data_IF_320570544683
#
_entry.id   IF_320570544683
#
_cell.length_a   1.000
_cell.length_b   1.000
_cell.length_c   1.000
_cell.angle_alpha   90.00
_cell.angle_beta   90.00
_cell.angle_gamma   90.00
#
_symmetry.space_group_name_H-M   'P 1'
#
loop_
_entity.id
_entity.type
_entity.pdbx_description
1 polymer ?
#
# COMPACT_ATOMS: atom_id res chain seq x y z
N UNK A 1 17.50 9.21 4.95
CA UNK A 1 16.08 9.77 4.63
C UNK A 1 15.92 9.25 3.34
N UNK A 2 15.48 8.23 3.28
CA UNK A 2 14.66 6.99 2.13
C UNK A 2 14.04 6.10 2.61
N UNK A 3 13.59 6.46 3.36
CA UNK A 3 12.29 5.21 3.99
C UNK A 3 10.73 5.03 2.84
N UNK A 4 11.02 5.50 1.77
CA UNK A 4 9.55 5.35 0.60
C UNK A 4 10.36 3.99 0.47
N UNK A 5 9.41 3.33 0.52
CA UNK A 5 9.12 1.74 0.60
C UNK A 5 9.16 1.60 -1.03
N UNK A 6 10.54 1.14 -2.06
CA UNK A 6 10.39 0.62 -3.33
C UNK A 6 8.80 0.27 -4.35
N UNK A 7 8.23 -0.85 -3.15
CA UNK A 7 6.90 -1.21 -3.73
C UNK A 7 5.74 -0.16 -4.16
N UNK A 8 5.88 0.65 -2.94
CA UNK A 8 4.47 1.79 -2.97
C UNK A 8 4.94 3.08 -4.07
N UNK A 9 6.36 3.17 -4.20
CA UNK A 9 6.38 4.05 -4.87
C UNK A 9 6.57 3.47 -6.60
N UNK A 10 6.53 2.10 -7.14
CA UNK A 10 6.73 1.51 -7.96
C UNK A 10 4.63 1.37 -8.53
N UNK A 11 4.45 1.35 -7.17
CA UNK A 11 2.71 1.45 -7.49
C UNK A 11 2.21 2.63 -7.34
N UNK A 12 2.66 3.39 -6.95
CA UNK A 12 2.16 5.46 -7.43
C UNK A 12 2.69 5.43 -8.45
N UNK A 13 3.38 4.89 -9.28
CA UNK A 13 3.94 5.36 -10.67
C UNK A 13 3.23 4.87 -11.49
N UNK A 14 2.80 3.36 -11.42
CA UNK A 14 1.68 3.22 -12.41
C UNK A 14 0.56 3.59 -12.01
N UNK A 15 0.17 4.34 -10.85
CA UNK A 15 -1.35 4.82 -10.87
C UNK A 15 -1.45 6.02 -11.45
N UNK A 16 -0.27 6.61 -11.79
CA UNK A 16 -0.42 8.03 -12.44
C UNK A 16 -0.01 7.82 -13.97
N UNK A 17 0.56 6.83 -14.46
CA UNK A 17 0.53 6.55 -16.36
C UNK A 17 -0.03 5.41 -16.40
N UNK A 18 0.57 4.14 -16.25
CA UNK A 18 -0.25 3.29 -16.46
C UNK A 18 0.22 1.54 -15.95
N UNK A 19 -0.64 0.42 -15.53
CA UNK A 19 0.15 -0.70 -14.66
C UNK A 19 0.45 -1.18 -16.24
N UNK A 20 1.79 -2.09 -15.86
CA UNK A 20 2.27 -3.21 -17.13
C UNK A 20 1.22 -4.01 -17.08
N UNK A 21 1.44 -4.72 -18.13
CA UNK A 21 0.42 -6.30 -18.63
C UNK A 21 1.01 -7.17 -18.44
N UNK A 22 2.66 -7.15 -17.93
CA UNK A 22 3.55 -8.14 -17.39
C UNK A 22 4.21 -7.65 -16.53
N UNK A 23 4.70 -8.49 -15.50
CA UNK A 23 5.95 -8.46 -14.57
C UNK A 23 7.47 -8.45 -15.44
N UNK A 24 7.17 -8.80 -16.48
CA UNK A 24 8.59 -8.61 -17.67
C UNK A 24 8.67 -7.44 -18.70
N UNK A 25 8.08 -6.54 -18.84
CA UNK A 25 7.55 -5.59 -19.36
C UNK A 25 8.70 -4.66 -19.09
N UNK A 26 9.27 -4.28 -17.74
CA UNK A 26 10.97 -3.41 -17.78
C UNK A 26 11.13 -4.27 -16.40
N UNK A 27 12.91 -3.45 -16.48
CA UNK A 27 14.04 -3.90 -16.02
C UNK A 27 13.43 -3.57 -14.64
N UNK A 28 13.04 -2.72 -13.83
CA UNK A 28 12.69 -2.12 -12.78
C UNK A 28 11.70 -2.87 -11.79
N UNK A 29 10.97 -3.25 -13.07
CA UNK A 29 9.12 -4.23 -12.67
C UNK A 29 10.07 -5.43 -12.02
N UNK A 30 10.46 -5.90 -13.39
CA UNK A 30 11.30 -7.64 -13.16
C UNK A 30 12.11 -7.50 -11.88
N UNK A 31 13.27 -6.67 -11.76
CA UNK A 31 14.02 -6.56 -11.01
C UNK A 31 12.54 -6.63 -9.59
N UNK A 32 11.92 -5.69 -9.13
CA UNK A 32 10.97 -5.82 -7.91
C UNK A 32 10.31 -7.18 -7.74
N UNK A 33 9.67 -7.55 -9.09
CA UNK A 33 9.58 -9.03 -8.98
C UNK A 33 9.78 -9.86 -8.78
N UNK A 34 11.39 -10.46 -8.86
CA UNK A 34 11.85 -11.44 -8.41
C UNK A 34 12.24 -11.65 -6.85
N UNK A 35 12.12 -9.88 -6.41
CA UNK A 35 12.25 -9.88 -4.95
C UNK A 35 10.96 -9.92 -4.04
N UNK A 36 10.21 -9.06 -3.90
CA UNK A 36 8.58 -9.18 -3.35
C UNK A 36 7.69 -9.61 -4.56
N UNK A 37 7.30 -10.37 -5.09
CA UNK A 37 6.73 -11.05 -5.66
C UNK A 37 5.14 -11.45 -5.21
N UNK A 38 4.81 -11.93 -4.11
CA UNK A 38 3.78 -12.47 -3.08
C UNK A 38 3.65 -10.61 -2.98
N UNK A 39 4.03 -9.52 -2.49
CA UNK A 39 3.20 -8.61 -2.19
C UNK A 39 2.88 -7.54 -3.57
N UNK A 40 3.53 -7.54 -4.35
CA UNK A 40 3.40 -7.18 -5.60
C UNK A 40 2.12 -7.42 -6.45
N UNK A 41 2.04 -9.27 -6.80
CA UNK A 41 1.36 -9.68 -6.50
C UNK A 41 -0.68 -9.11 -6.10
N UNK A 42 -0.51 -8.99 -5.10
CA UNK A 42 -1.47 -8.22 -4.05
C UNK A 42 -2.04 -7.23 -5.09
N UNK A 43 -0.74 -6.41 -4.84
CA UNK A 43 -1.16 -4.68 -5.84
C UNK A 43 -2.12 -5.48 -7.13
N UNK A 44 -1.12 -5.81 -7.84
CA UNK A 44 -1.90 -6.10 -8.82
C UNK A 44 -3.75 -6.86 -8.91
N UNK A 45 -3.73 -7.05 -8.24
CA UNK A 45 -5.03 -8.02 -8.13
C UNK A 45 -6.16 -7.27 -7.96
N UNK A 46 -5.50 -5.61 -7.12
CA UNK A 46 -6.50 -4.79 -6.77
C UNK A 46 -5.64 -3.53 -7.46
N UNK A 47 -5.66 -3.50 -8.69
CA UNK A 47 -5.10 -2.09 -9.52
C UNK A 47 -6.29 -1.46 -10.18
N UNK A 48 -7.22 -2.02 -10.01
CA UNK A 48 -8.53 -0.98 -10.48
C UNK A 48 -8.91 0.01 -9.37
N UNK A 49 -8.61 -0.37 -8.52
CA UNK A 49 -9.10 0.22 -7.10
C UNK A 49 -7.81 1.40 -6.05
N UNK A 50 -6.98 1.03 -6.94
CA UNK A 50 -6.13 1.96 -6.18
C UNK A 50 -5.88 3.24 -6.99
N UNK A 51 -5.36 4.41 -6.72
CA UNK A 51 -5.67 5.42 -7.21
C UNK A 51 -4.69 6.17 -5.79
N UNK A 52 -3.81 7.70 -7.17
CA UNK A 52 -3.21 8.08 -6.22
C UNK A 52 -4.09 9.82 -5.87
N UNK A 53 -4.05 10.53 -4.45
CA UNK A 53 -4.40 11.83 -4.12
C UNK A 53 -3.33 12.38 -3.71
N UNK A 54 -3.28 13.16 -3.65
CA UNK A 54 -2.31 14.41 -3.37
C UNK A 54 -0.93 13.79 -3.35
N UNK A 55 -0.59 13.20 -3.95
CA UNK A 55 0.54 12.12 -3.15
C UNK A 55 0.82 10.79 -1.82
N UNK A 56 -0.52 10.39 -2.10
CA UNK A 56 -0.98 9.32 -1.17
C UNK A 56 -1.15 8.33 -1.71
N UNK A 57 -0.86 7.25 -1.87
CA UNK A 57 -1.35 5.79 -2.07
C UNK A 57 -2.48 5.30 -1.72
N UNK A 58 -3.63 5.66 -2.21
CA UNK A 58 -5.33 5.38 -2.07
C UNK A 58 -5.84 3.93 -2.21
N UNK A 59 -6.42 2.63 -1.68
CA UNK A 59 -7.28 1.42 -1.95
C UNK A 59 -8.45 1.79 -1.40
N UNK A 60 -9.68 2.31 -2.47
CA UNK A 60 -10.41 2.66 -2.61
C UNK A 60 -10.35 4.68 -1.80
N UNK A 61 -11.26 4.37 -0.73
CA UNK A 61 -10.66 5.58 0.59
C UNK A 61 -9.91 5.38 1.51
N UNK A 62 -8.77 3.74 1.38
CA UNK A 62 -8.12 3.94 2.66
C UNK A 62 -6.54 3.97 2.19
N UNK A 63 -5.66 4.80 3.04
CA UNK A 63 -4.63 4.96 3.07
C UNK A 63 -3.63 3.93 2.92
N UNK A 64 -2.90 3.71 2.07
CA UNK A 64 -2.15 2.44 1.83
C UNK A 64 -1.07 2.76 2.31
N UNK A 65 -0.75 2.04 3.57
CA UNK A 65 0.81 1.89 4.35
C UNK A 65 2.15 1.00 4.22
N UNK A 66 3.27 1.89 3.63
CA UNK A 66 4.25 1.22 3.64
C UNK A 66 4.98 0.37 4.50
N UNK A 67 5.75 -0.63 4.23
CA UNK A 67 5.82 -1.80 5.05
C UNK A 67 6.40 -1.68 6.50
N UNK A 68 7.58 -0.48 6.14
CA UNK A 68 8.28 0.15 7.54
C UNK A 68 7.43 1.38 8.22
N UNK A 69 6.01 1.19 8.15
CA UNK A 69 5.33 1.76 8.81
C UNK A 69 4.03 0.62 9.57
N UNK A 70 4.11 -0.17 8.50
CA UNK A 70 2.67 -1.16 9.33
C UNK A 70 2.73 -1.37 10.96
N UNK A 71 4.01 -1.35 11.33
CA UNK A 71 3.94 -2.13 13.01
C UNK A 71 3.60 -0.88 13.76
N UNK A 72 4.33 0.61 13.48
CA UNK A 72 4.01 1.41 14.00
C UNK A 72 2.30 1.87 14.32
N UNK A 73 1.41 1.63 13.05
CA UNK A 73 0.24 1.95 12.74
C UNK A 73 -0.32 0.49 13.71
N UNK A 74 0.02 -0.36 13.47
CA UNK A 74 -0.76 -1.60 14.51
C UNK A 74 -0.55 -1.68 15.82
N UNK A 75 0.37 -0.92 16.15
CA UNK A 75 0.73 -0.60 17.71
C UNK A 75 -0.40 0.80 17.92
N UNK A 76 -0.52 1.29 17.20
CA UNK A 76 -1.43 2.66 17.53
C UNK A 76 -2.85 2.23 17.35
N UNK A 77 -2.90 0.92 16.48
CA UNK A 77 -4.54 0.78 16.66
C UNK A 77 -4.67 -0.01 17.73
N UNK A 78 -3.69 -1.05 18.48
CA UNK A 78 -3.70 -1.40 19.42
C UNK A 78 -3.94 -1.01 21.09
N UNK A 79 -3.12 0.21 21.20
CA UNK A 79 -3.13 1.42 21.82
C UNK A 79 -4.38 1.26 21.97
N UNK A 80 -5.29 2.11 21.05
CA UNK A 80 -6.42 2.94 20.99
C UNK A 80 -7.73 2.21 21.31
N UNK A 81 -7.29 0.60 21.15
CA UNK A 81 -8.55 -0.33 21.52
C UNK A 81 -8.89 0.03 23.35
N UNK A 82 -8.10 0.42 23.65
CA UNK A 82 -8.49 1.00 25.44
C UNK A 82 -9.76 1.71 25.36
N UNK A 83 -9.76 2.65 24.90
CA UNK A 83 -10.42 3.95 24.80
C UNK A 83 -12.14 4.21 24.37
N UNK A 84 -12.18 4.49 22.85
CA UNK A 84 -13.74 5.39 21.92
C UNK A 84 -13.94 4.71 20.99
N UNK A 85 -15.24 3.79 20.76
CA UNK A 85 -15.97 2.88 19.86
C UNK A 85 -15.50 3.56 18.84
N UNK A 86 -16.34 4.50 18.21
CA UNK A 86 -16.56 5.28 17.33
C UNK A 86 -16.00 6.06 16.60
N UNK A 87 -14.78 6.22 17.33
CA UNK A 87 -13.46 6.85 16.18
C UNK A 87 -12.43 5.24 15.81
N UNK A 88 -12.55 4.18 16.41
CA UNK A 88 -11.85 2.93 15.47
C UNK A 88 -12.66 2.42 14.99
N UNK A 89 -13.35 2.20 14.14
CA UNK A 89 -13.82 1.27 13.10
C UNK A 89 -12.96 2.25 12.15
N UNK A 90 -13.52 3.77 11.97
CA UNK A 90 -12.80 4.25 11.07
C UNK A 90 -11.60 4.50 10.86
N UNK A 91 -10.40 4.47 12.23
CA UNK A 91 -9.08 3.95 11.86
C UNK A 91 -8.83 2.74 11.30
N UNK A 92 -9.57 1.53 11.23
CA UNK A 92 -9.02 0.45 11.23
C UNK A 92 -9.76 0.13 9.74
N UNK A 93 -10.93 1.26 9.66
CA UNK A 93 -11.07 1.21 8.00
C UNK A 93 -10.57 2.33 7.07
N UNK A 94 -9.63 3.37 8.08
CA UNK A 94 -9.03 4.45 6.98
C UNK A 94 -7.44 3.88 6.47
N UNK A 95 -6.92 2.93 6.76
CA UNK A 95 -5.65 2.37 6.49
C UNK A 95 -5.95 0.81 5.58
N UNK A 96 -4.82 0.50 4.60
CA UNK A 96 -5.09 -0.85 4.04
C UNK A 96 -3.27 -1.43 3.59
N UNK A 97 -3.35 -2.55 3.52
CA UNK A 97 -1.94 -3.28 3.05
C UNK A 97 -2.10 -4.54 2.98
N UNK A 98 -1.62 -4.95 1.79
CA UNK A 98 -1.96 -6.46 1.64
C UNK A 98 -1.17 -7.38 2.77
N UNK A 99 -2.15 -8.03 3.41
CA UNK A 99 -2.69 -8.47 4.44
C UNK A 99 -2.79 -8.24 5.73
N UNK A 100 -3.19 -7.20 6.01
CA UNK A 100 -4.57 -6.44 6.88
C UNK A 100 -5.64 -7.07 7.19
#
# INVERSE_FOLDING_TARGET
MKDRDDVIELVEDFCKTAWPESPNENERVKKLWEAKASTLKKFWSVSHELTVNHGLLLYNSRIVIPESLQADILSKIHEGHQGIVKYRAMAKTSVWWPGL
#
